data_IF_210004388887
#
_entry.id   IF_210004388887
#
_cell.length_a   1.000
_cell.length_b   1.000
_cell.length_c   1.000
_cell.angle_alpha   90.00
_cell.angle_beta   90.00
_cell.angle_gamma   90.00
#
_symmetry.space_group_name_H-M   'P 1'
#
loop_
_entity.id
_entity.type
_entity.pdbx_description
1 polymer ?
#
# COMPACT_ATOMS: atom_id res chain seq x y z
N UNK A 1 12.71 22.19 -9.62
CA UNK A 1 13.13 21.32 -10.55
C UNK A 1 13.69 19.70 -9.99
N UNK A 2 13.98 19.80 -9.06
CA UNK A 2 14.06 18.69 -8.33
C UNK A 2 13.48 18.32 -6.93
N UNK A 3 13.05 19.57 -6.29
CA UNK A 3 12.15 19.65 -5.15
C UNK A 3 10.75 18.43 -5.46
N UNK A 4 11.08 19.21 -6.72
CA UNK A 4 9.23 17.98 -7.42
C UNK A 4 9.31 17.10 -7.27
N UNK A 5 10.35 16.65 -7.83
CA UNK A 5 10.84 15.17 -8.00
C UNK A 5 10.62 14.17 -6.72
N UNK A 6 11.81 15.23 -5.54
CA UNK A 6 11.55 14.14 -4.32
C UNK A 6 10.20 14.27 -3.40
N UNK A 7 9.64 15.44 -3.40
CA UNK A 7 8.04 15.47 -3.24
C UNK A 7 7.35 14.59 -3.79
N UNK A 8 7.20 14.31 -4.87
CA UNK A 8 6.66 13.15 -5.48
C UNK A 8 6.45 11.84 -4.96
N UNK A 9 8.52 11.31 -4.77
CA UNK A 9 8.56 10.00 -4.40
C UNK A 9 8.02 9.96 -2.65
N UNK A 10 8.38 10.65 -2.07
CA UNK A 10 7.71 10.76 -0.53
C UNK A 10 6.27 10.68 -0.43
N UNK A 11 5.56 11.65 -1.32
CA UNK A 11 4.03 11.14 -1.40
C UNK A 11 3.78 9.71 -1.49
N UNK A 12 4.38 9.44 -2.82
CA UNK A 12 4.10 8.01 -3.46
C UNK A 12 4.30 7.06 -2.25
N UNK A 13 5.38 7.30 -1.20
CA UNK A 13 6.28 6.16 -0.57
C UNK A 13 5.14 6.41 0.94
N UNK A 14 4.26 7.48 1.18
CA UNK A 14 3.50 7.72 1.98
C UNK A 14 2.34 7.10 1.57
N UNK A 15 1.73 6.55 0.61
CA UNK A 15 1.15 6.06 -0.06
C UNK A 15 1.01 4.22 -0.26
N UNK A 16 2.05 4.05 0.15
CA UNK A 16 2.34 2.55 0.55
C UNK A 16 2.77 2.11 2.02
N UNK A 17 3.11 0.41 2.26
CA UNK A 17 3.64 -0.06 2.98
C UNK A 17 4.19 -1.04 2.81
N UNK A 18 5.04 -1.72 3.88
CA UNK A 18 5.70 -2.93 3.79
C UNK A 18 5.39 -3.87 4.60
N UNK A 19 4.68 -5.04 3.52
CA UNK A 19 4.06 -5.72 3.96
C UNK A 19 4.22 -7.06 2.87
N UNK A 20 4.16 -8.35 3.83
CA UNK A 20 4.41 -9.61 2.89
C UNK A 20 3.75 -9.95 1.95
N UNK A 21 4.40 -10.16 0.81
CA UNK A 21 3.44 -10.50 -0.87
C UNK A 21 3.51 -12.07 -0.95
N UNK A 22 2.43 -12.59 -0.43
CA UNK A 22 2.57 -14.47 -0.32
C UNK A 22 2.58 -14.66 -1.74
N UNK A 23 2.55 -13.89 -3.34
CA UNK A 23 2.25 -13.88 -4.10
C UNK A 23 4.31 -13.63 -4.91
N UNK A 24 4.90 -13.02 -4.21
CA UNK A 24 6.28 -12.96 -4.64
C UNK A 24 7.31 -13.79 -3.51
N UNK A 25 6.56 -14.11 -2.55
CA UNK A 25 7.32 -14.98 -1.37
C UNK A 25 8.37 -13.89 -0.44
N UNK A 26 8.28 -12.56 -0.56
CA UNK A 26 9.31 -11.71 0.20
C UNK A 26 8.38 -10.52 1.15
N UNK A 27 8.81 -9.68 1.89
CA UNK A 27 8.43 -8.15 2.00
C UNK A 27 8.43 -7.81 0.61
N UNK A 28 7.06 -7.25 0.00
CA UNK A 28 7.35 -5.91 -0.74
C UNK A 28 6.34 -4.86 -0.49
N UNK A 29 6.62 -3.54 -1.85
CA UNK A 29 6.09 -2.44 -1.05
C UNK A 29 3.97 -2.28 -2.07
N UNK A 30 3.18 -2.06 -0.95
CA UNK A 30 2.18 -2.32 -1.74
C UNK A 30 0.96 -0.83 -1.48
N UNK A 31 1.04 -0.67 -2.77
CA UNK A 31 -0.09 1.15 -2.51
C UNK A 31 -1.46 0.88 -2.05
N UNK A 32 -1.80 0.97 -1.40
CA UNK A 32 -2.97 1.65 -0.69
C UNK A 32 -4.02 2.21 -2.18
N UNK A 33 -4.78 1.43 -2.40
CA UNK A 33 -5.84 1.26 -3.81
C UNK A 33 -7.43 1.73 -3.49
N UNK A 34 -8.22 0.80 -2.63
CA UNK A 34 -9.34 1.42 -1.97
C UNK A 34 -9.57 1.18 -0.40
N UNK A 35 -10.48 2.20 0.07
CA UNK A 35 -10.87 1.51 1.76
C UNK A 35 -12.22 0.90 1.84
N UNK A 36 -12.50 -0.92 1.49
CA UNK A 36 -13.61 -1.31 1.80
C UNK A 36 -14.20 -1.14 2.71
N UNK A 37 -14.12 -1.28 4.11
CA UNK A 37 -14.82 -0.70 4.86
C UNK A 37 -13.83 -0.44 5.98
N UNK A 38 -15.06 0.73 6.77
CA UNK A 38 -14.60 1.22 7.97
C UNK A 38 -15.33 1.16 9.03
N UNK A 39 -14.81 0.75 10.22
CA UNK A 39 -16.16 0.70 11.32
C UNK A 39 -14.78 1.61 12.40
N UNK A 40 -15.89 1.62 13.73
CA UNK A 40 -14.85 2.15 14.62
C UNK A 40 -14.07 1.66 15.05
N UNK A 41 -13.80 0.19 14.79
CA UNK A 41 -12.49 -0.57 15.33
C UNK A 41 -11.52 -0.45 14.64
N UNK A 42 -12.18 -0.89 13.65
CA UNK A 42 -10.85 -1.41 12.06
C UNK A 42 -11.49 -0.95 10.57
N UNK A 43 -9.82 -0.82 9.90
CA UNK A 43 -10.51 -0.43 8.54
C UNK A 43 -9.96 -1.32 7.71
N UNK A 44 -10.29 -1.68 6.87
CA UNK A 44 -10.31 -2.71 5.73
C UNK A 44 -10.06 -2.34 4.46
N UNK A 45 -8.58 -2.36 3.88
CA UNK A 45 -8.03 -1.66 2.75
C UNK A 45 -7.47 -2.72 1.83
N UNK A 46 -7.66 -2.23 0.62
CA UNK A 46 -7.22 -3.20 -0.72
C UNK A 46 -5.96 -2.61 -0.72
N UNK A 47 -5.54 -3.34 -1.15
CA UNK A 47 -3.67 -2.89 -1.11
C UNK A 47 -3.18 -3.82 -2.57
N UNK A 48 -2.26 -3.08 -3.28
CA UNK A 48 -1.72 -4.23 -4.43
C UNK A 48 -0.53 -3.91 -4.16
N UNK A 49 0.03 -5.15 -4.57
CA UNK A 49 1.56 -5.19 -4.49
C UNK A 49 2.32 -4.37 -5.47
N UNK A 50 3.25 -3.50 -5.49
CA UNK A 50 3.86 -2.54 -6.71
C UNK A 50 5.01 -4.06 -7.37
N UNK A 51 5.13 -5.10 -6.56
CA UNK A 51 5.96 -5.83 -7.52
C UNK A 51 5.22 -7.04 -8.49
N UNK A 52 4.66 -8.27 -8.17
CA UNK A 52 3.73 -8.59 -8.58
C UNK A 52 2.14 -8.30 -9.28
N UNK A 53 1.61 -7.13 -9.06
CA UNK A 53 0.51 -6.12 -9.13
C UNK A 53 -0.78 -6.84 -8.78
N UNK A 54 -0.44 -7.85 -7.82
CA UNK A 54 -1.48 -8.95 -6.99
C UNK A 54 -2.42 -7.72 -6.21
N UNK A 55 -3.57 -8.24 -5.86
CA UNK A 55 -4.31 -6.83 -5.05
C UNK A 55 -4.67 -8.22 -4.03
N UNK A 56 -4.80 -7.52 -2.74
CA UNK A 56 -5.25 -8.31 -1.10
C UNK A 56 -5.69 -7.37 -0.57
N UNK A 57 -6.81 -7.91 0.08
CA UNK A 57 -7.19 -6.87 1.62
C UNK A 57 -6.55 -7.18 2.93
N UNK A 58 -6.48 -6.16 3.22
CA UNK A 58 -5.84 -5.56 4.68
C UNK A 58 -6.54 -4.95 5.84
N UNK A 59 -6.04 -5.66 7.13
CA UNK A 59 -6.58 -5.13 8.09
C UNK A 59 -6.01 -4.02 9.05
N UNK A 60 -6.53 -2.78 8.72
CA UNK A 60 -5.15 -1.70 9.55
C UNK A 60 -6.32 -1.38 10.88
N UNK A 61 -5.72 -1.52 12.02
CA UNK A 61 -6.44 -1.12 13.70
C UNK A 61 -6.09 0.44 14.14
#
# INVERSE_FOLDING_TARGET
MMTDQITFLEDMLESTELLYCTSCGEETLHAHEEVLTRTADLTEVLMRCTQCMETRTWIDE
#
